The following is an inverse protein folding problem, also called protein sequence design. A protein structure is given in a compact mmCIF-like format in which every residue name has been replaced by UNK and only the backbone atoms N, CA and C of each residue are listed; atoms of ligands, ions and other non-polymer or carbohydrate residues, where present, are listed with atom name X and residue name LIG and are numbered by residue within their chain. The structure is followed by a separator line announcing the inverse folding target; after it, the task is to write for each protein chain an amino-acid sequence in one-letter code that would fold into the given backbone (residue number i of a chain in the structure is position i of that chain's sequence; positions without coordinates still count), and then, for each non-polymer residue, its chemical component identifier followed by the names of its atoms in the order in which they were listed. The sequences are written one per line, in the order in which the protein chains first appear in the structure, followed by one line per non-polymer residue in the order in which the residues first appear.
data_IF_644198134080
#
_entry.id   IF_644198134080
#
_cell.length_a   1.000
_cell.length_b   1.000
_cell.length_c   1.000
_cell.angle_alpha   90.00
_cell.angle_beta   90.00
_cell.angle_gamma   90.00
#
_symmetry.space_group_name_H-M   'P 1'
#
loop_
_entity.id
_entity.type
_entity.pdbx_description
1 polymer ?
#
# COMPACT_ATOMS: atom_id res chain seq x y z
N UNK A 1 1.61 12.94 10.90
CA UNK A 1 1.02 12.17 11.63
C UNK A 1 2.15 10.95 12.77
N UNK A 2 1.85 10.15 13.45
CA UNK A 2 2.58 9.08 13.83
C UNK A 2 2.98 8.26 12.94
N UNK A 3 4.16 7.48 13.18
CA UNK A 3 4.95 6.99 12.82
C UNK A 3 4.11 5.72 11.53
N UNK A 4 3.26 5.00 12.40
CA UNK A 4 2.05 3.65 12.29
C UNK A 4 0.97 4.51 11.25
N UNK A 5 1.11 6.01 11.18
CA UNK A 5 -0.34 6.18 9.81
C UNK A 5 0.85 6.90 8.84
N UNK A 6 1.94 6.77 8.55
CA UNK A 6 2.96 7.33 7.39
C UNK A 6 2.31 7.24 6.06
N UNK A 7 2.09 5.68 6.00
CA UNK A 7 1.47 5.52 4.95
C UNK A 7 0.23 5.68 4.28
N UNK A 8 -0.64 5.84 4.98
CA UNK A 8 -1.99 6.05 4.54
C UNK A 8 -1.75 7.63 4.14
N UNK A 9 -0.80 8.55 4.83
CA UNK A 9 -1.16 9.78 4.88
C UNK A 9 -0.37 9.85 3.25
N UNK A 10 0.58 8.98 3.15
CA UNK A 10 1.31 8.95 1.59
C UNK A 10 0.43 8.34 0.60
N UNK A 11 -0.37 7.86 1.02
CA UNK A 11 -1.53 7.25 -0.39
C UNK A 11 -2.45 8.27 -0.56
N UNK A 12 -2.74 9.27 0.72
CA UNK A 12 -3.56 10.66 0.51
C UNK A 12 -3.35 11.58 -0.20
N UNK A 13 -1.73 11.82 -0.49
CA UNK A 13 -1.04 12.91 -0.75
C UNK A 13 -0.99 12.73 -2.07
N UNK A 14 -0.36 11.35 -2.77
CA UNK A 14 -0.41 10.71 -4.00
C UNK A 14 -1.40 11.39 -5.05
N UNK A 15 -2.44 11.46 -4.77
CA UNK A 15 -3.64 11.83 -5.44
C UNK A 15 -3.96 13.41 -5.64
N UNK A 16 -3.99 14.09 -6.44
CA UNK A 16 -4.29 15.61 -6.23
C UNK A 16 -5.38 16.12 -6.60
N UNK A 17 -6.64 15.29 -5.54
CA UNK A 17 -7.75 15.47 -5.36
C UNK A 17 -8.21 15.51 -4.22
N UNK A 18 -9.04 15.86 -3.28
CA UNK A 18 -9.47 16.15 -2.10
C UNK A 18 -10.22 14.96 -1.90
N UNK A 19 -11.50 14.51 -2.92
CA UNK A 19 -11.85 13.22 -2.39
C UNK A 19 -11.81 12.15 -2.84
N UNK A 20 -10.70 12.44 -4.40
CA UNK A 20 -10.51 10.89 -4.37
C UNK A 20 -9.00 10.58 -3.36
N UNK A 21 -8.24 11.35 -2.67
CA UNK A 21 -7.38 11.05 -1.67
C UNK A 21 -7.95 10.25 -0.61
N UNK A 22 -9.58 11.08 -0.15
CA UNK A 22 -10.18 10.09 0.98
C UNK A 22 -10.74 8.97 0.71
N UNK A 23 -11.03 9.05 -0.41
CA UNK A 23 -11.43 7.54 -1.03
C UNK A 23 -10.10 6.09 -0.88
N UNK A 24 -8.97 6.88 -1.58
CA UNK A 24 -8.31 5.55 -1.57
C UNK A 24 -7.69 5.85 0.15
N UNK A 25 -7.48 6.71 0.87
CA UNK A 25 -6.71 6.02 2.07
C UNK A 25 -8.20 5.21 2.39
N UNK A 26 -9.79 5.36 2.19
CA UNK A 26 -10.90 4.42 3.15
C UNK A 26 -10.33 3.13 2.18
N UNK A 27 -9.99 2.91 0.62
CA UNK A 27 -9.48 1.61 0.01
C UNK A 27 -8.47 0.97 0.55
N UNK A 28 -7.66 1.71 1.38
CA UNK A 28 -6.50 0.77 1.44
C UNK A 28 -6.35 0.01 2.55
N UNK A 29 -7.34 0.27 3.87
CA UNK A 29 -7.86 -0.55 4.64
C UNK A 29 -8.69 -1.73 4.14
N UNK A 30 -10.19 -0.51 3.74
CA UNK A 30 -10.75 -1.77 2.76
C UNK A 30 -10.63 -3.06 2.05
N UNK A 31 -9.33 -2.55 1.11
CA UNK A 31 -8.88 -4.19 0.64
C UNK A 31 -8.80 -5.25 1.11
N UNK A 32 -8.63 -5.01 2.49
CA UNK A 32 -8.39 -6.30 3.17
C UNK A 32 -9.13 -7.39 3.16
N UNK A 33 -10.65 -6.28 3.49
CA UNK A 33 -11.58 -7.28 3.09
C UNK A 33 -11.68 -8.22 2.14
N UNK A 34 -11.63 -7.27 1.03
CA UNK A 34 -11.89 -7.92 -0.76
C UNK A 34 -10.25 -9.78 -0.34
N UNK A 35 -9.44 -9.75 0.42
CA UNK A 35 -8.45 -10.68 0.31
C UNK A 35 -9.03 -12.07 0.60
N UNK A 36 -9.85 -12.58 1.18
CA UNK A 36 -10.79 -13.85 1.16
C UNK A 36 -11.33 -14.29 0.14
N UNK A 37 -12.03 -13.23 -0.90
CA UNK A 37 -12.32 -12.93 -2.11
C UNK A 37 -11.93 -13.57 -3.18
N UNK A 38 -9.81 -12.68 -3.29
CA UNK A 38 -9.30 -13.09 -4.05
C UNK A 38 -8.45 -14.08 -3.86
N UNK A 39 -8.46 -14.91 -3.26
CA UNK A 39 -7.81 -15.70 -2.84
C UNK A 39 -8.22 -17.21 -3.96
N UNK A 40 -7.82 -17.60 -5.02
CA UNK A 40 -7.90 -18.16 -6.30
C UNK A 40 -6.77 -19.38 -6.07
N UNK A 41 -5.79 -19.30 -5.38
CA UNK A 41 -4.79 -20.90 -5.25
C UNK A 41 -6.10 -22.30 -4.56
N UNK A 42 -5.87 -23.16 -5.08
CA UNK A 42 -5.81 -24.58 -4.20
C UNK A 42 -5.32 -24.87 -3.15
N UNK A 43 -4.49 -24.51 -2.72
CA UNK A 43 -3.36 -24.37 -1.25
C UNK A 43 -3.54 -22.97 -0.81
N UNK A 44 -4.10 -23.24 0.72
CA UNK A 44 -4.13 -22.15 1.79
C UNK A 44 -2.60 -21.31 1.94
N UNK A 45 -1.73 -21.91 2.19
CA UNK A 45 -0.22 -21.21 2.81
C UNK A 45 0.28 -20.85 1.31
N UNK A 46 1.39 -19.87 1.43
CA UNK A 46 2.20 -19.67 0.55
C UNK A 46 3.57 -20.53 0.44
N UNK A 47 3.76 -21.48 1.68
CA UNK A 47 4.85 -22.45 1.71
C UNK A 47 5.03 -22.82 0.62
N UNK A 48 4.59 -23.57 -0.50
CA UNK A 48 4.74 -23.72 -1.57
C UNK A 48 4.63 -23.27 -2.78
N UNK A 49 4.35 -22.27 -2.56
CA UNK A 49 3.91 -20.83 -3.50
C UNK A 49 5.18 -20.18 -3.95
N UNK A 50 6.40 -20.35 -4.29
CA UNK A 50 7.59 -19.07 -4.42
C UNK A 50 7.13 -17.95 -5.48
N UNK A 51 6.10 -17.81 -6.35
CA UNK A 51 5.78 -16.35 -6.69
C UNK A 51 4.97 -15.69 -5.72
N UNK A 52 3.97 -16.20 -5.31
CA UNK A 52 3.34 -15.60 -4.01
C UNK A 52 4.37 -15.40 -3.17
N UNK A 53 5.49 -15.55 -2.42
CA UNK A 53 6.09 -15.47 -1.27
C UNK A 53 6.87 -14.49 -2.14
N UNK A 54 7.65 -14.60 -3.60
CA UNK A 54 8.13 -12.88 -3.69
C UNK A 54 7.00 -11.71 -3.67
N UNK A 55 5.65 -11.91 -4.40
CA UNK A 55 4.73 -11.16 -4.30
C UNK A 55 4.38 -10.33 -2.81
N UNK A 56 4.36 -11.71 -2.09
CA UNK A 56 4.14 -10.79 -0.63
C UNK A 56 5.37 -9.91 0.11
N UNK A 57 6.53 -10.47 -0.52
CA UNK A 57 7.77 -9.63 0.07
C UNK A 57 7.52 -8.16 -0.67
N UNK A 58 7.27 -8.31 -2.03
CA UNK A 58 7.04 -7.36 -2.87
C UNK A 58 5.98 -5.64 -2.10
N UNK A 59 5.14 -6.61 -1.39
CA UNK A 59 4.12 -5.99 -1.24
C UNK A 59 4.03 -4.98 0.20
N UNK A 60 5.11 -6.20 0.92
CA UNK A 60 5.74 -5.57 2.45
C UNK A 60 6.77 -4.41 1.89
N UNK A 61 7.56 -4.50 1.14
CA UNK A 61 8.69 -3.46 0.89
C UNK A 61 7.94 -2.31 0.16
N UNK A 62 7.02 -2.17 -0.48
CA UNK A 62 6.14 -1.39 -0.88
C UNK A 62 5.55 -0.76 0.50
N UNK A 63 5.22 -0.79 1.25
CA UNK A 63 4.75 -0.30 2.65
C UNK A 63 5.51 0.28 3.29
N UNK A 64 6.67 -0.42 3.33
CA UNK A 64 7.98 0.42 3.64
C UNK A 64 8.29 1.29 3.21
N UNK A 65 8.06 1.60 1.79
CA UNK A 65 8.38 2.48 0.81
C UNK A 65 7.44 3.75 1.12
N UNK A 66 6.76 3.32 1.00
CA UNK A 66 4.82 4.18 1.44
C UNK A 66 4.98 4.78 3.04
N UNK A 67 5.34 4.29 3.84
CA UNK A 67 6.21 4.74 5.32
C UNK A 67 6.83 5.88 4.66
N UNK A 68 8.05 5.67 4.74
CA UNK A 68 9.27 6.34 4.28
C UNK A 68 9.11 7.68 3.48
N UNK A 69 7.99 7.10 2.40
CA UNK A 69 7.42 8.55 1.42
C UNK A 69 7.02 9.61 2.31
N UNK A 70 6.21 8.81 3.19
CA UNK A 70 4.99 9.76 3.67
C UNK A 70 5.94 10.76 4.93
N UNK A 71 6.99 10.11 5.31
CA UNK A 71 8.22 10.90 5.75
C UNK A 71 8.97 12.08 5.41
N UNK A 72 9.02 12.09 4.13
CA UNK A 72 9.89 13.08 2.97
C UNK A 72 8.67 14.15 2.78
N UNK A 73 9.34 15.59 2.19
CA UNK A 73 8.52 16.62 1.61
C UNK A 73 7.63 16.65 0.57
N UNK A 74 6.97 17.12 0.08
CA UNK A 74 5.92 17.39 -1.13
C UNK A 74 6.76 17.37 -2.39
N UNK A 75 7.92 17.15 -2.71
CA UNK A 75 8.33 17.19 -3.73
C UNK A 75 9.05 16.53 -4.91
N UNK A 76 9.64 16.53 -5.93
CA UNK A 76 10.57 15.79 -6.73
C UNK A 76 11.49 15.70 -6.22
N UNK A 77 11.98 14.05 -6.38
CA UNK A 77 11.26 12.83 -6.70
C UNK A 77 10.05 12.38 -6.03
N UNK A 78 10.01 12.30 -4.50
CA UNK A 78 8.87 11.84 -3.70
C UNK A 78 7.67 11.73 -4.43
N UNK A 79 7.25 12.71 -5.02
CA UNK A 79 5.71 12.75 -5.58
C UNK A 79 5.26 11.34 -6.50
N UNK A 80 6.36 11.61 -7.42
CA UNK A 80 6.17 10.51 -8.49
C UNK A 80 6.70 8.90 -7.89
N UNK A 81 7.57 8.77 -7.01
CA UNK A 81 7.55 7.82 -6.21
C UNK A 81 6.63 6.79 -5.11
N UNK A 82 5.86 8.10 -4.59
CA UNK A 82 4.28 7.91 -4.04
C UNK A 82 3.02 7.50 -4.54
N UNK A 83 3.42 7.70 -6.72
CA UNK A 83 2.19 7.11 -7.17
C UNK A 83 2.27 5.73 -7.68
#
# INVERSE_FOLDING_TARGET
PEWYFLFEYAILRSIPNKLGGVLALAASVLVLFLSPLLHKSKQRTMTFRPLSQALFWILVTNLLILTWIGSQPVEHPFIIIGQ
#
